data_IF_946108055095
#
_entry.id   IF_946108055095
#
_cell.length_a   1.000
_cell.length_b   1.000
_cell.length_c   1.000
_cell.angle_alpha   90.00
_cell.angle_beta   90.00
_cell.angle_gamma   90.00
#
_symmetry.space_group_name_H-M   'P 1'
#
loop_
_entity.id
_entity.type
_entity.pdbx_description
1 polymer ?
#
# COMPACT_ATOMS: atom_id res chain seq x y z
N UNK A 1 -4.18 -6.14 -15.92
CA UNK A 1 -2.93 -5.87 -14.62
C UNK A 1 -3.23 -6.57 -13.22
N UNK A 2 -2.61 -6.83 -12.73
CA UNK A 2 -2.92 -7.22 -10.98
C UNK A 2 -1.94 -5.92 -10.19
N UNK A 3 -2.79 -6.60 -9.02
CA UNK A 3 -1.79 -5.79 -7.88
C UNK A 3 -0.48 -5.51 -7.55
N UNK A 4 -0.13 -4.35 -7.08
CA UNK A 4 1.04 -4.06 -7.24
C UNK A 4 1.60 -3.59 -5.68
N UNK A 5 2.65 -3.88 -5.25
CA UNK A 5 2.72 -3.42 -3.58
C UNK A 5 4.53 -3.25 -3.86
N UNK A 6 4.49 -2.07 -3.60
CA UNK A 6 5.74 -1.44 -2.88
C UNK A 6 6.39 -1.24 -1.84
N UNK A 7 7.38 -1.57 -1.62
CA UNK A 7 7.92 -1.52 0.01
C UNK A 7 8.79 -0.10 -0.55
N UNK A 8 8.52 0.90 1.27
CA UNK A 8 9.16 1.68 1.49
C UNK A 8 10.50 1.55 2.70
N UNK A 9 11.45 2.48 3.09
CA UNK A 9 11.90 1.69 4.58
C UNK A 9 11.19 3.28 5.11
N UNK A 10 10.87 4.07 4.73
CA UNK A 10 9.70 5.47 5.69
C UNK A 10 8.78 5.58 5.20
N UNK A 11 8.37 6.03 6.18
CA UNK A 11 7.05 6.58 5.76
C UNK A 11 6.59 7.48 5.20
N UNK A 12 7.68 8.81 4.98
CA UNK A 12 7.50 10.17 4.30
C UNK A 12 7.50 9.07 2.79
N UNK A 13 8.97 8.52 2.29
CA UNK A 13 8.92 8.34 1.12
C UNK A 13 7.56 7.10 0.50
N UNK A 14 6.69 6.68 1.73
CA UNK A 14 5.81 5.95 1.05
C UNK A 14 4.44 6.93 0.71
N UNK A 15 4.44 7.65 1.05
CA UNK A 15 3.51 8.81 1.22
C UNK A 15 4.12 10.02 -0.37
N UNK A 16 4.89 10.03 -0.56
CA UNK A 16 5.62 11.17 -1.65
C UNK A 16 5.92 9.86 -2.91
N UNK A 17 5.68 9.28 -2.95
CA UNK A 17 5.75 7.79 -3.84
C UNK A 17 4.34 7.32 -4.25
N UNK A 18 3.70 7.58 -3.28
CA UNK A 18 2.34 7.64 -3.69
C UNK A 18 1.20 8.78 -3.93
N UNK A 19 2.19 9.70 -3.95
CA UNK A 19 1.73 10.99 -4.15
C UNK A 19 2.19 11.12 -6.07
N UNK A 20 3.17 10.34 -6.37
CA UNK A 20 4.04 10.80 -7.43
C UNK A 20 3.54 9.26 -8.39
N UNK A 21 3.00 8.60 -7.76
CA UNK A 21 2.17 7.40 -8.63
C UNK A 21 0.80 7.44 -9.02
N UNK A 22 0.28 7.84 -10.41
CA UNK A 22 -1.00 7.79 -10.37
C UNK A 22 -1.76 6.74 -10.05
N UNK A 23 -3.04 6.81 -9.31
CA UNK A 23 -3.97 6.07 -8.39
C UNK A 23 -3.30 5.34 -7.13
N UNK A 24 -1.90 5.75 -7.01
CA UNK A 24 -1.39 4.90 -5.92
C UNK A 24 -2.09 5.01 -4.36
N UNK A 25 -1.83 4.25 -3.16
CA UNK A 25 -2.01 4.84 -2.16
C UNK A 25 -1.30 4.36 -0.86
N UNK A 26 -0.86 5.39 -0.32
CA UNK A 26 0.04 4.99 0.56
C UNK A 26 -0.44 4.03 2.19
N UNK A 27 0.48 3.08 2.65
CA UNK A 27 -0.13 2.91 4.04
C UNK A 27 1.32 2.49 5.03
N UNK A 28 1.18 3.45 5.77
CA UNK A 28 1.94 3.06 7.09
C UNK A 28 2.12 3.93 7.91
N UNK A 29 2.40 3.65 9.33
CA UNK A 29 2.26 3.93 10.86
C UNK A 29 1.49 5.14 11.68
N UNK A 30 1.75 6.04 10.73
CA UNK A 30 1.24 7.47 10.88
C UNK A 30 -0.59 7.46 10.32
N UNK A 31 -0.78 6.45 9.78
CA UNK A 31 -2.40 6.28 8.74
C UNK A 31 -2.90 5.31 10.32
N UNK A 32 -3.91 6.45 10.75
CA UNK A 32 -5.37 6.21 11.56
C UNK A 32 -5.84 4.64 11.44
N UNK A 33 -5.71 3.84 12.17
CA UNK A 33 -6.18 2.66 11.93
C UNK A 33 -7.93 2.41 11.40
N UNK A 34 -8.43 2.99 11.29
CA UNK A 34 -9.75 3.21 10.60
C UNK A 34 -9.54 3.79 9.14
N UNK A 35 -8.91 4.00 8.87
CA UNK A 35 -8.27 4.84 7.65
C UNK A 35 -7.36 3.56 6.66
N UNK A 36 -6.73 3.14 7.45
CA UNK A 36 -5.72 1.98 7.08
C UNK A 36 -6.51 0.34 6.80
N UNK A 37 -7.89 0.14 7.47
CA UNK A 37 -8.73 -1.13 6.97
C UNK A 37 -9.92 -0.43 5.85
N UNK A 38 -9.79 0.27 5.54
CA UNK A 38 -10.45 1.38 4.29
C UNK A 38 -9.64 1.00 3.14
N UNK A 39 -8.74 1.43 3.26
CA UNK A 39 -7.56 1.49 2.56
C UNK A 39 -7.23 -0.02 1.57
N UNK A 40 -7.23 -1.00 2.76
CA UNK A 40 -6.78 -2.33 2.47
C UNK A 40 -7.54 -3.00 2.02
N UNK A 41 -9.14 -2.69 2.19
CA UNK A 41 -10.57 -2.87 1.89
C UNK A 41 -10.98 -2.67 0.00
N UNK A 42 -10.29 -1.72 -0.41
CA UNK A 42 -10.10 -0.92 -1.14
C UNK A 42 -9.44 -1.71 -2.13
N UNK A 43 -8.02 -2.19 -1.80
CA UNK A 43 -6.72 -2.46 -1.96
C UNK A 43 -7.18 -3.93 -2.68
N UNK A 44 -7.95 -4.86 -1.28
CA UNK A 44 -8.30 -6.24 -2.20
C UNK A 44 -9.42 -6.11 -2.93
N UNK A 45 -10.63 -5.18 -2.92
CA UNK A 45 -11.69 -5.43 -3.72
C UNK A 45 -11.05 -4.66 -5.16
N UNK A 46 -10.05 -4.61 -5.06
CA UNK A 46 -9.40 -4.04 -7.07
C UNK A 46 -9.86 -2.71 -7.23
N UNK A 47 -10.01 -1.78 -6.15
CA UNK A 47 -10.45 -0.16 -6.13
C UNK A 47 -9.59 0.04 -7.01
N UNK A 48 -8.04 0.03 -6.50
CA UNK A 48 -6.90 0.39 -6.78
C UNK A 48 -5.87 -0.51 -6.90
N UNK A 49 -4.90 -0.59 -7.89
CA UNK A 49 -4.11 -1.56 -8.04
C UNK A 49 -2.56 -1.01 -7.50
N UNK A 50 -2.06 -0.10 -6.70
CA UNK A 50 -0.93 0.29 -6.49
C UNK A 50 -1.09 0.51 -5.25
N UNK A 51 -0.27 -0.18 -3.79
CA UNK A 51 -0.12 0.05 -2.90
C UNK A 51 1.04 0.56 -2.28
N UNK A 52 1.52 1.80 -1.59
CA UNK A 52 2.88 1.70 -1.35
C UNK A 52 2.79 2.01 0.31
N UNK A 53 3.35 0.55 0.83
CA UNK A 53 3.45 0.35 2.33
C UNK A 53 5.03 0.50 2.82
N UNK A 54 4.91 0.37 4.22
CA UNK A 54 6.38 0.30 5.17
C UNK A 54 6.27 -1.19 5.38
N UNK A 55 7.58 -1.32 5.55
CA UNK A 55 7.77 -3.31 6.24
C UNK A 55 6.77 -3.47 7.49
N UNK A 56 7.16 -2.39 8.24
CA UNK A 56 6.18 -2.77 9.26
C UNK A 56 4.37 -2.52 9.28
N UNK A 57 4.33 -1.51 8.16
CA UNK A 57 2.89 -1.11 7.71
C UNK A 57 2.49 -2.64 7.23
N UNK A 58 3.23 -3.30 6.38
CA UNK A 58 2.70 -4.28 5.49
C UNK A 58 2.68 -5.44 6.16
N UNK A 59 3.40 -5.64 7.64
CA UNK A 59 2.76 -7.17 8.43
C UNK A 59 1.48 -7.91 8.39
N UNK A 60 0.83 -8.88 8.17
CA UNK A 60 -0.65 -8.90 8.24
C UNK A 60 -1.36 -8.55 7.01
N UNK A 61 -0.73 -7.95 6.10
CA UNK A 61 -1.19 -7.78 4.88
C UNK A 61 -1.16 -9.61 4.38
N UNK A 62 -2.46 -10.06 4.45
CA UNK A 62 -2.85 -11.51 3.98
C UNK A 62 -3.51 -10.95 2.74
N UNK A 63 -2.88 -10.75 1.68
CA UNK A 63 -3.19 -10.06 0.03
C UNK A 63 -2.96 -11.39 -0.90
N UNK A 64 -3.52 -12.14 -1.03
CA UNK A 64 -3.55 -13.56 -2.06
C UNK A 64 -3.96 -12.28 -3.50
N UNK A 65 -2.71 -12.98 -4.01
CA UNK A 65 -2.30 -12.56 -6.09
C UNK A 65 -2.24 -11.44 -5.81
N UNK A 66 -0.46 -10.85 -5.19
CA UNK A 66 0.19 -9.75 -5.82
C UNK A 66 1.13 -10.38 -6.73
N UNK A 67 1.32 -9.69 -7.70
CA UNK A 67 2.09 -9.91 -9.02
C UNK A 67 3.88 -9.29 -8.78
N UNK A 68 3.26 -8.42 -8.48
CA UNK A 68 4.79 -7.94 -8.21
C UNK A 68 5.17 -6.97 -6.56
N UNK A 69 6.34 -7.29 -5.84
CA UNK A 69 7.19 -6.55 -5.16
C UNK A 69 8.48 -5.91 -5.67
N UNK A 70 8.36 -4.27 -5.13
CA UNK A 70 9.29 -3.66 -5.32
C UNK A 70 9.83 -3.18 -3.73
N UNK A 71 11.18 -2.89 -3.67
CA UNK A 71 11.35 -2.79 -2.62
C UNK A 71 12.91 -1.85 -2.42
#
# INVERSE_FOLDING_TARGET
GGRTIIFAEKKESASELAGLLPGARALHGDIQQSQREVTLKAFRSGKFLTLVATNVAARGLDINDVQLIIQ
#
